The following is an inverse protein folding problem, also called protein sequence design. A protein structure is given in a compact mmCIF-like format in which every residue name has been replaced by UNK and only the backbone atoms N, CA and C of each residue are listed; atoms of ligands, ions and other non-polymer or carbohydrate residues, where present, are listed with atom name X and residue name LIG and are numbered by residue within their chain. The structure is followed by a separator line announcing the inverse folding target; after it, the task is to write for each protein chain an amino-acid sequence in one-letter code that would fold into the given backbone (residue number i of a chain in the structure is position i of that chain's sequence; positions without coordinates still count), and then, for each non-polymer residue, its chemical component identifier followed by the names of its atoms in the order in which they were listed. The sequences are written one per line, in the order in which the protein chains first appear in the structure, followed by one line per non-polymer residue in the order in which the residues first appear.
data_IF_468738628798
#
_entry.id   IF_468738628798
#
_cell.length_a   1.000
_cell.length_b   1.000
_cell.length_c   1.000
_cell.angle_alpha   90.00
_cell.angle_beta   90.00
_cell.angle_gamma   90.00
#
_symmetry.space_group_name_H-M   'P 1'
#
loop_
_entity.id
_entity.type
_entity.pdbx_description
1 polymer ?
#
# COMPACT_ATOMS: atom_id res chain seq x y z
N UNK A 1 57.23 49.70 -22.21
CA UNK A 1 56.78 48.59 -22.57
C UNK A 1 55.52 47.90 -21.74
N UNK A 2 55.06 47.68 -22.89
CA UNK A 2 53.65 46.89 -22.78
C UNK A 2 53.91 45.10 -22.14
N UNK A 3 53.22 45.00 -20.80
CA UNK A 3 52.69 43.53 -20.70
C UNK A 3 51.51 43.25 -19.86
N UNK A 4 50.39 43.47 -20.67
CA UNK A 4 49.27 43.36 -19.55
C UNK A 4 48.96 41.37 -19.63
N UNK A 5 48.96 40.78 -18.59
CA UNK A 5 48.37 39.55 -17.99
C UNK A 5 46.83 40.00 -17.17
N UNK A 6 45.67 38.96 -18.10
CA UNK A 6 44.34 39.21 -17.82
C UNK A 6 44.45 38.34 -16.16
N UNK A 7 43.12 38.24 -15.36
CA UNK A 7 42.88 37.21 -14.58
C UNK A 7 42.19 36.62 -15.13
N UNK A 8 42.91 35.35 -15.06
CA UNK A 8 42.08 33.49 -15.33
C UNK A 8 40.83 33.33 -14.42
N UNK A 9 39.64 33.79 -14.71
CA UNK A 9 38.63 33.44 -13.91
C UNK A 9 38.30 32.01 -13.90
N UNK A 10 37.94 31.41 -12.87
CA UNK A 10 36.69 30.62 -13.16
C UNK A 10 37.25 29.40 -13.88
N UNK A 11 37.43 28.27 -13.83
CA UNK A 11 37.21 26.82 -14.11
C UNK A 11 37.39 25.70 -12.88
N UNK A 12 35.90 25.81 -11.65
CA UNK A 12 36.16 24.02 -11.09
C UNK A 12 34.88 24.04 -10.72
N UNK A 13 33.32 24.19 -11.05
CA UNK A 13 32.46 23.76 -10.86
C UNK A 13 31.57 23.70 -11.76
N UNK A 14 32.34 22.00 -12.43
CA UNK A 14 31.89 21.06 -13.71
C UNK A 14 31.87 20.00 -13.30
N UNK A 15 31.98 19.83 -11.75
CA UNK A 15 31.53 18.38 -11.16
C UNK A 15 31.06 17.85 -9.93
N UNK A 16 29.85 18.52 -9.95
CA UNK A 16 28.76 18.62 -9.16
C UNK A 16 27.04 18.21 -9.79
N UNK A 17 27.32 17.72 -10.98
CA UNK A 17 26.33 17.78 -12.04
C UNK A 17 26.12 15.93 -12.12
N UNK A 18 27.06 15.06 -11.71
CA UNK A 18 26.98 13.82 -12.08
C UNK A 18 26.67 12.42 -10.90
N UNK A 19 26.48 13.33 -9.76
CA UNK A 19 26.10 12.31 -8.37
C UNK A 19 24.95 12.84 -7.78
N UNK A 20 23.80 13.95 -8.45
CA UNK A 20 22.70 14.19 -7.79
C UNK A 20 21.40 13.23 -8.55
N UNK A 21 21.11 12.29 -7.71
CA UNK A 21 20.00 11.73 -8.20
C UNK A 21 18.79 13.05 -8.79
N UNK A 22 18.19 13.24 -9.96
CA UNK A 22 17.30 14.01 -10.28
C UNK A 22 16.56 13.92 -8.92
N UNK A 23 15.90 15.19 -8.98
CA UNK A 23 14.50 15.33 -7.95
C UNK A 23 13.36 15.03 -8.31
N UNK A 24 13.29 15.32 -9.55
CA UNK A 24 12.22 13.88 -9.80
C UNK A 24 11.84 12.95 -9.24
N UNK A 25 13.00 12.34 -9.57
CA UNK A 25 13.45 10.62 -9.34
C UNK A 25 13.08 10.44 -7.99
N UNK A 26 13.88 11.12 -6.87
CA UNK A 26 13.38 11.25 -5.90
C UNK A 26 12.30 11.56 -4.84
N UNK A 27 11.37 12.55 -5.58
CA UNK A 27 9.79 12.47 -5.47
C UNK A 27 8.68 11.67 -5.72
N UNK A 28 9.36 11.53 -7.22
CA UNK A 28 8.39 9.98 -7.22
C UNK A 28 8.51 8.26 -6.50
N UNK A 29 9.81 8.31 -6.54
CA UNK A 29 10.33 7.46 -5.74
C UNK A 29 9.25 7.26 -3.81
N UNK A 30 9.15 8.52 -3.50
CA UNK A 30 8.71 9.10 -2.51
C UNK A 30 7.28 9.12 -2.10
N UNK A 31 6.78 9.20 -3.51
CA UNK A 31 5.24 8.79 -3.76
C UNK A 31 4.59 7.46 -3.93
N UNK A 32 5.40 6.70 -4.33
CA UNK A 32 5.14 5.27 -4.72
C UNK A 32 5.82 4.80 -2.74
N UNK A 33 6.64 5.01 -2.17
CA UNK A 33 6.66 4.38 -0.53
C UNK A 33 5.22 5.19 0.08
N UNK A 34 4.84 6.78 -0.13
CA UNK A 34 3.90 7.10 0.53
C UNK A 34 2.59 5.75 0.19
N UNK A 35 2.29 5.42 -1.52
CA UNK A 35 1.24 4.57 -1.71
C UNK A 35 1.58 3.07 -1.08
N UNK A 36 2.48 2.74 -0.90
CA UNK A 36 2.60 1.29 -0.56
C UNK A 36 2.40 1.41 1.06
N UNK A 37 2.58 2.61 1.97
CA UNK A 37 2.21 2.90 3.29
C UNK A 37 0.73 2.80 3.30
N UNK A 38 0.10 3.40 2.28
CA UNK A 38 -1.24 3.51 1.82
C UNK A 38 -2.13 2.59 2.23
N UNK A 39 -1.62 1.45 1.22
CA UNK A 39 -2.14 0.00 0.60
C UNK A 39 -1.88 -0.65 2.24
N UNK A 40 -1.06 -0.97 2.53
CA UNK A 40 -0.46 -1.40 3.96
C UNK A 40 -1.17 -1.61 4.99
N UNK A 41 -1.97 -0.35 5.38
CA UNK A 41 -3.11 0.36 6.55
C UNK A 41 -4.34 -0.24 5.78
N UNK A 42 -4.30 -0.42 4.40
CA UNK A 42 -6.02 -0.47 3.90
C UNK A 42 -5.94 -2.05 4.37
N UNK A 43 -4.78 -2.95 3.88
CA UNK A 43 -4.80 -4.08 4.08
C UNK A 43 -4.87 -4.47 5.38
N UNK A 44 -4.57 -4.04 6.55
CA UNK A 44 -4.27 -4.05 7.73
C UNK A 44 -5.60 -3.65 8.55
N UNK A 45 -6.20 -2.80 7.96
CA UNK A 45 -7.80 -2.40 8.40
C UNK A 45 -8.71 -3.44 7.79
N UNK A 46 -8.23 -4.27 6.74
CA UNK A 46 -9.57 -5.20 5.98
C UNK A 46 -9.24 -6.64 7.07
N UNK A 47 -8.20 -6.96 6.87
CA UNK A 47 -7.75 -7.91 7.79
C UNK A 47 -8.12 -7.67 9.54
N UNK A 48 -8.16 -6.56 9.87
CA UNK A 48 -8.33 -6.48 11.36
C UNK A 48 -9.78 -6.11 11.14
N UNK A 49 -10.98 -6.12 10.36
CA UNK A 49 -12.45 -6.44 10.36
C UNK A 49 -12.64 -7.89 9.76
N UNK A 50 -12.11 -8.54 8.90
CA UNK A 50 -12.07 -9.80 8.84
C UNK A 50 -11.62 -10.94 10.45
N UNK A 51 -10.96 -10.61 10.68
CA UNK A 51 -10.41 -11.25 12.21
C UNK A 51 -11.61 -11.27 13.28
N UNK A 52 -12.37 -9.91 12.72
CA UNK A 52 -13.61 -9.52 14.12
C UNK A 52 -14.39 -10.57 13.77
N UNK A 53 -15.04 -10.88 12.97
CA UNK A 53 -15.97 -11.35 11.73
C UNK A 53 -15.64 -12.91 11.97
N UNK A 54 -14.53 -13.34 11.63
CA UNK A 54 -14.55 -14.67 11.62
C UNK A 54 -14.50 -14.98 13.14
N UNK A 55 -13.92 -14.33 14.49
CA UNK A 55 -14.12 -14.74 15.60
C UNK A 55 -15.84 -14.49 16.13
N UNK A 56 -16.40 -13.63 15.34
CA UNK A 56 -17.50 -13.79 16.15
C UNK A 56 -18.21 -15.12 15.27
N UNK A 57 -17.62 -15.38 14.08
CA UNK A 57 -18.26 -16.79 13.10
C UNK A 57 -17.95 -18.26 14.11
N UNK A 58 -16.86 -18.52 14.86
CA UNK A 58 -16.18 -19.02 15.50
C UNK A 58 -17.31 -19.33 17.11
N UNK A 59 -17.50 -18.12 17.67
CA UNK A 59 -18.70 -18.00 18.70
C UNK A 59 -19.72 -18.67 18.40
N UNK A 60 -20.33 -18.16 17.01
CA UNK A 60 -21.62 -19.04 16.51
C UNK A 60 -21.53 -20.49 16.48
N UNK A 61 -20.21 -20.95 15.90
CA UNK A 61 -20.19 -22.29 15.30
C UNK A 61 -20.39 -22.99 16.59
N UNK A 62 -19.44 -22.33 18.10
CA UNK A 62 -19.38 -23.11 19.32
C UNK A 62 -20.83 -23.40 20.01
N UNK A 63 -21.61 -22.30 19.89
CA UNK A 63 -22.97 -22.25 20.13
C UNK A 63 -23.99 -23.36 19.14
N UNK A 64 -23.79 -23.12 18.00
CA UNK A 64 -24.58 -24.54 17.27
C UNK A 64 -24.01 -25.79 17.36
N UNK A 65 -22.75 -25.94 17.68
CA UNK A 65 -22.12 -27.07 18.29
C UNK A 65 -23.12 -27.76 19.28
N UNK A 66 -22.90 -26.76 20.61
CA UNK A 66 -23.80 -27.36 21.67
C UNK A 66 -25.22 -26.88 21.81
N UNK A 67 -26.15 -25.99 20.77
CA UNK A 67 -27.54 -26.13 20.60
C UNK A 67 -28.21 -27.39 20.09
N UNK A 68 -27.55 -28.03 18.65
CA UNK A 68 -28.57 -28.92 18.35
C UNK A 68 -29.78 -28.44 17.45
N UNK A 69 -29.78 -29.75 16.47
CA UNK A 69 -30.48 -29.26 15.91
C UNK A 69 -31.10 -28.38 14.80
N UNK A 70 -32.32 -27.95 14.54
CA UNK A 70 -32.72 -26.43 14.02
C UNK A 70 -32.13 -25.17 14.86
N UNK A 71 -31.81 -24.88 15.82
CA UNK A 71 -31.10 -23.67 16.13
C UNK A 71 -29.72 -23.99 15.92
N UNK A 72 -29.16 -24.81 16.08
CA UNK A 72 -27.74 -25.30 15.46
C UNK A 72 -27.48 -24.86 13.99
N UNK A 73 -28.59 -25.36 13.36
CA UNK A 73 -28.50 -24.89 11.97
C UNK A 73 -28.48 -23.48 11.38
N UNK A 74 -29.20 -23.15 12.12
CA UNK A 74 -29.61 -21.47 12.30
C UNK A 74 -27.94 -20.60 12.76
N UNK A 75 -27.62 -21.33 13.43
CA UNK A 75 -26.56 -20.92 14.20
C UNK A 75 -25.32 -20.58 13.10
N UNK A 76 -25.01 -21.99 12.80
CA UNK A 76 -23.75 -22.65 11.72
C UNK A 76 -24.40 -21.45 10.40
N UNK A 77 -25.32 -21.25 9.63
CA UNK A 77 -25.36 -20.29 8.89
C UNK A 77 -25.84 -18.94 8.93
N UNK A 78 -25.39 -19.02 10.07
CA UNK A 78 -24.86 -17.57 10.39
C UNK A 78 -23.32 -17.36 10.25
N UNK A 79 -22.73 -18.18 10.97
CA UNK A 79 -21.12 -18.32 11.23
C UNK A 79 -21.06 -17.88 9.89
N UNK A 80 -21.55 -19.46 9.04
CA UNK A 80 -20.59 -19.26 7.52
C UNK A 80 -20.88 -17.95 6.58
N UNK A 81 -22.29 -17.19 7.12
CA UNK A 81 -22.26 -15.72 6.62
C UNK A 81 -21.37 -14.85 6.88
N UNK A 82 -21.01 -14.84 8.11
CA UNK A 82 -19.94 -13.99 8.74
C UNK A 82 -18.36 -14.30 7.89
N UNK A 83 -18.08 -16.08 8.01
CA UNK A 83 -17.03 -15.80 7.31
C UNK A 83 -16.52 -15.50 6.05
N UNK A 84 -18.07 -15.53 5.35
CA UNK A 84 -18.02 -14.86 3.50
C UNK A 84 -17.92 -13.71 3.52
N UNK A 85 -18.60 -12.87 4.57
CA UNK A 85 -18.47 -11.41 5.11
C UNK A 85 -16.75 -11.31 5.19
N UNK A 86 -16.43 -12.01 6.19
CA UNK A 86 -14.87 -11.74 6.26
C UNK A 86 -14.03 -11.66 4.81
N UNK A 87 -14.01 -13.05 4.09
CA UNK A 87 -12.88 -13.19 2.74
C UNK A 87 -14.27 -11.73 1.96
N UNK A 88 -14.49 -11.59 1.77
CA UNK A 88 -15.15 -10.28 0.59
C UNK A 88 -14.64 -8.73 1.13
N UNK A 89 -14.53 -8.92 2.50
CA UNK A 89 -13.79 -7.82 2.97
C UNK A 89 -12.29 -7.89 3.06
N UNK A 90 -11.79 -8.83 2.89
CA UNK A 90 -10.17 -8.96 2.39
C UNK A 90 -10.20 -9.03 1.07
N UNK A 91 -10.58 -9.37 0.17
CA UNK A 91 -10.81 -9.64 -1.26
C UNK A 91 -10.43 -7.58 -1.62
N UNK A 92 -11.79 -6.94 -1.14
CA UNK A 92 -12.17 -5.82 -1.03
C UNK A 92 -10.80 -4.47 -0.65
N UNK A 93 -10.27 -5.28 0.07
CA UNK A 93 -8.53 -4.67 1.16
C UNK A 93 -7.96 -4.33 -0.57
N UNK A 94 -7.23 -6.11 -0.19
CA UNK A 94 -6.31 -6.05 -1.11
C UNK A 94 -6.16 -5.66 -2.68
N UNK A 95 -7.58 -5.79 -3.10
CA UNK A 95 -8.21 -5.25 -4.41
C UNK A 95 -7.93 -3.24 -4.44
N UNK A 96 -8.13 -3.12 -3.19
CA UNK A 96 -8.27 -1.19 -2.80
C UNK A 96 -6.30 -1.42 -3.01
N UNK A 97 -5.70 -1.75 -2.34
CA UNK A 97 -4.08 -1.59 -1.69
C UNK A 97 -3.92 -2.09 -3.17
N UNK A 98 -3.97 -2.97 -3.98
CA UNK A 98 -3.03 -2.86 -5.70
C UNK A 98 -3.50 -2.06 -6.35
N UNK A 99 -4.82 -1.31 -6.39
CA UNK A 99 -5.29 -0.35 -7.44
C UNK A 99 -4.18 1.14 -7.16
N UNK A 100 -4.53 1.14 -5.60
CA UNK A 100 -3.26 2.66 -5.18
C UNK A 100 -1.93 2.10 -5.40
N UNK A 101 -1.19 1.22 -4.91
CA UNK A 101 0.10 0.97 -5.86
C UNK A 101 0.43 0.84 -7.27
N UNK A 102 -0.50 0.02 -8.22
CA UNK A 102 -0.20 0.48 -9.14
C UNK A 102 -0.07 1.60 -9.91
N UNK A 103 -1.33 2.38 -9.53
CA UNK A 103 -1.66 4.21 -9.71
C UNK A 103 -0.29 4.77 -9.73
N UNK A 104 0.52 4.39 -8.56
CA UNK A 104 1.36 5.12 -7.85
C UNK A 104 2.82 4.61 -8.84
N UNK A 105 3.17 3.29 -8.93
CA UNK A 105 4.13 2.85 -10.05
C UNK A 105 3.97 3.58 -11.40
N UNK A 106 2.99 3.29 -11.06
CA UNK A 106 2.67 3.98 -13.38
C UNK A 106 2.79 5.81 -13.25
N UNK A 107 2.16 5.96 -12.68
CA UNK A 107 2.56 7.82 -12.09
C UNK A 107 4.44 8.11 -11.95
N UNK A 108 5.09 7.48 -11.18
CA UNK A 108 6.36 7.22 -10.81
C UNK A 108 6.65 7.23 -12.78
N UNK A 109 6.63 5.92 -13.06
CA UNK A 109 7.13 5.94 -13.95
C UNK A 109 6.67 6.59 -15.20
N UNK A 110 5.74 7.23 -15.12
CA UNK A 110 5.20 8.36 -16.08
C UNK A 110 6.15 9.81 -15.81
N UNK A 111 6.61 9.93 -14.76
CA UNK A 111 7.94 10.93 -14.08
C UNK A 111 9.04 10.91 -14.76
N UNK A 112 9.60 9.27 -14.77
CA UNK A 112 11.07 9.03 -15.21
C UNK A 112 10.99 9.18 -16.70
N UNK A 113 9.86 8.75 -17.21
CA UNK A 113 9.47 8.81 -18.84
C UNK A 113 9.98 10.13 -19.50
N UNK A 114 9.74 11.26 -18.26
CA UNK A 114 9.81 12.71 -19.21
C UNK A 114 11.10 13.34 -18.81
#
# INVERSE_FOLDING_TARGET
MIRTHLPVAAFAMLAAACSQQDPRDANAAAAVEAAERQADGIEDAAEAKADALENQADALEMQAKNAGGYTGERLQTRADALDREAEIIEEQGDARADAIEDAARANAAAVRAR
#
